data_IF_134483258348
#
_entry.id   IF_134483258348
#
_cell.length_a   1.000
_cell.length_b   1.000
_cell.length_c   1.000
_cell.angle_alpha   90.00
_cell.angle_beta   90.00
_cell.angle_gamma   90.00
#
_symmetry.space_group_name_H-M   'P 1'
#
loop_
_entity.id
_entity.type
_entity.pdbx_description
1 polymer ?
#
# COMPACT_ATOMS: atom_id res chain seq x y z
N UNK A 1 -7.44 11.71 -9.00
CA UNK A 1 -6.47 12.64 -8.56
C UNK A 1 -6.94 13.17 -7.59
N UNK A 2 -7.27 13.01 -6.81
CA UNK A 2 -7.64 13.10 -5.19
C UNK A 2 -7.15 12.04 -4.06
N UNK A 3 -6.82 10.90 -4.81
CA UNK A 3 -6.20 9.71 -4.46
C UNK A 3 -4.27 10.12 -4.60
N UNK A 4 -4.10 10.45 -5.40
CA UNK A 4 -2.46 10.73 -5.67
C UNK A 4 -1.93 12.19 -5.24
N UNK A 5 -2.80 13.08 -4.75
CA UNK A 5 -2.27 13.94 -4.35
C UNK A 5 -2.57 13.83 -2.78
N UNK A 6 -3.39 13.19 -2.15
CA UNK A 6 -3.25 12.52 -0.64
C UNK A 6 -2.03 11.45 -0.60
N UNK A 7 -1.49 10.96 -1.46
CA UNK A 7 -0.72 10.27 -1.61
C UNK A 7 1.05 10.89 -1.77
N UNK A 8 0.66 12.14 -2.29
CA UNK A 8 2.21 12.80 -2.01
C UNK A 8 1.86 13.70 -1.45
N UNK A 9 1.12 14.02 -0.56
CA UNK A 9 1.08 14.85 0.57
C UNK A 9 1.45 13.97 1.86
N UNK A 10 0.54 12.92 2.02
CA UNK A 10 1.53 12.01 3.27
C UNK A 10 2.42 11.84 3.24
N UNK A 11 2.70 11.26 1.57
CA UNK A 11 4.58 10.73 2.35
C UNK A 11 5.37 11.87 2.21
N UNK A 12 5.40 13.13 2.22
CA UNK A 12 5.63 14.51 2.24
C UNK A 12 5.77 14.68 3.63
N UNK A 13 4.14 14.60 4.42
CA UNK A 13 3.95 14.49 5.87
C UNK A 13 4.93 13.64 6.73
N UNK A 14 4.76 12.36 5.83
CA UNK A 14 5.58 11.20 6.81
C UNK A 14 7.14 11.14 6.59
N UNK A 15 7.75 12.23 5.79
CA UNK A 15 9.17 12.08 5.67
C UNK A 15 9.39 13.79 6.69
N UNK A 16 8.49 14.12 6.60
CA UNK A 16 8.67 15.32 7.83
C UNK A 16 8.83 15.24 8.97
N UNK A 17 7.47 14.02 9.33
CA UNK A 17 7.14 13.38 10.74
C UNK A 17 8.53 12.98 11.16
N UNK A 18 9.51 11.81 10.16
CA UNK A 18 10.61 11.05 10.60
C UNK A 18 11.71 11.92 10.46
N UNK A 19 11.72 13.17 10.33
CA UNK A 19 13.23 13.79 10.45
C UNK A 19 12.96 14.75 11.58
N UNK A 20 11.63 15.32 12.02
CA UNK A 20 11.33 15.75 13.51
C UNK A 20 11.59 14.96 14.89
N UNK A 21 11.10 13.83 14.53
CA UNK A 21 11.34 13.12 15.24
C UNK A 21 12.80 12.38 15.49
N UNK A 22 13.63 12.41 14.26
CA UNK A 22 14.89 12.06 14.69
C UNK A 22 15.60 10.59 14.27
N UNK A 23 14.43 9.91 13.70
CA UNK A 23 14.20 8.54 13.32
C UNK A 23 15.27 7.82 12.44
N UNK A 24 16.21 6.97 12.71
CA UNK A 24 17.39 6.26 12.06
C UNK A 24 16.98 5.82 10.89
N UNK A 25 17.34 6.40 9.64
CA UNK A 25 16.94 5.51 8.68
C UNK A 25 16.09 4.95 8.07
N UNK A 26 16.86 3.32 8.77
CA UNK A 26 16.31 2.35 8.69
C UNK A 26 14.61 2.01 9.01
N UNK A 27 14.74 2.81 10.27
CA UNK A 27 13.29 3.16 11.02
C UNK A 27 12.67 4.20 9.67
N UNK A 28 12.98 4.70 9.26
CA UNK A 28 12.13 6.38 8.81
C UNK A 28 11.72 5.63 7.47
N UNK A 29 12.80 4.50 6.48
CA UNK A 29 12.40 4.60 5.61
C UNK A 29 11.02 3.26 5.97
N UNK A 30 10.68 2.70 6.89
CA UNK A 30 9.61 1.68 6.91
C UNK A 30 8.75 2.34 7.50
N UNK A 31 8.67 3.69 7.91
CA UNK A 31 7.64 4.36 8.84
C UNK A 31 6.84 5.35 7.31
N UNK A 32 7.41 5.56 6.44
CA UNK A 32 7.39 5.90 5.01
C UNK A 32 6.46 5.51 4.29
N UNK A 33 6.96 4.24 4.16
CA UNK A 33 6.65 2.92 3.53
C UNK A 33 5.23 2.57 4.25
N UNK A 34 5.27 2.43 5.20
CA UNK A 34 4.39 2.27 5.70
C UNK A 34 2.91 2.71 5.87
N UNK A 35 3.24 4.11 5.78
CA UNK A 35 2.02 5.23 5.83
C UNK A 35 1.49 5.77 4.73
N UNK A 36 1.99 4.80 3.41
CA UNK A 36 1.36 5.26 1.85
C UNK A 36 1.08 4.21 1.28
N UNK A 37 1.96 2.88 1.08
CA UNK A 37 1.55 1.88 0.78
C UNK A 37 -0.03 1.10 1.54
N UNK A 38 -0.65 0.65 0.32
CA UNK A 38 -2.00 0.13 0.31
C UNK A 38 -2.00 -1.74 0.50
N UNK A 39 -2.41 -1.59 1.14
CA UNK A 39 -3.08 -3.55 0.69
C UNK A 39 -4.21 -3.08 0.16
N UNK A 40 -4.52 -3.23 -1.63
CA UNK A 40 -5.30 -3.42 -2.09
C UNK A 40 -6.53 -4.55 -1.98
N UNK A 41 -5.90 -5.45 -2.11
CA UNK A 41 -6.40 -7.18 -2.05
C UNK A 41 -7.55 -6.80 -0.87
N UNK A 42 -7.20 -6.37 0.42
CA UNK A 42 -8.20 -6.13 1.15
C UNK A 42 -9.17 -5.55 1.17
N UNK A 43 -9.35 -4.22 0.03
CA UNK A 43 -10.23 -2.91 0.02
C UNK A 43 -11.19 -3.64 -1.34
N UNK A 44 -10.35 -4.32 -2.16
CA UNK A 44 -11.16 -5.09 -3.56
C UNK A 44 -11.99 -6.76 -2.66
N UNK A 45 -11.58 -6.71 -1.94
CA UNK A 45 -12.51 -8.07 -1.12
C UNK A 45 -13.78 -7.66 -0.65
N UNK A 46 -13.55 -6.45 0.15
CA UNK A 46 -14.69 -5.94 0.95
C UNK A 46 -16.37 -5.02 -0.19
N UNK A 47 -14.91 -4.60 -1.22
CA UNK A 47 -16.42 -3.69 -1.95
C UNK A 47 -17.40 -3.91 -2.38
N UNK A 48 -17.17 -5.04 -3.55
CA UNK A 48 -18.37 -6.19 -3.26
C UNK A 48 -19.72 -5.95 -2.17
N UNK A 49 -18.91 -6.29 -1.14
CA UNK A 49 -20.34 -6.69 0.08
C UNK A 49 -21.12 -5.18 0.74
N UNK A 50 -20.15 -3.76 -0.32
CA UNK A 50 -20.92 -2.77 0.20
C UNK A 50 -21.51 -1.87 -0.93
N UNK A 51 -21.16 -2.30 -2.27
CA UNK A 51 -22.18 -1.16 -3.73
C UNK A 51 -22.04 -3.00 -4.80
N UNK A 52 -22.03 -3.97 -4.78
CA UNK A 52 -21.99 -4.71 -5.33
C UNK A 52 -21.23 -4.74 -6.59
N UNK A 53 -21.70 -5.10 -7.82
CA UNK A 53 -20.62 -4.53 -9.12
C UNK A 53 -20.36 -3.06 -9.17
N UNK A 54 -20.51 -2.31 -9.06
CA UNK A 54 -20.21 -1.25 -9.08
C UNK A 54 -18.79 -1.02 -7.84
N UNK A 55 -19.14 -1.64 -6.36
CA UNK A 55 -17.96 -1.46 -6.04
C UNK A 55 -16.73 -2.57 -6.25
N UNK A 56 -17.06 -3.57 -7.15
CA UNK A 56 -16.06 -4.37 -7.62
C UNK A 56 -15.10 -3.50 -9.00
N UNK A 57 -15.89 -2.95 -9.63
CA UNK A 57 -15.55 -1.94 -10.78
C UNK A 57 -14.42 -0.74 -10.23
N UNK A 58 -15.33 -0.10 -9.28
CA UNK A 58 -14.37 1.01 -8.46
C UNK A 58 -13.34 0.76 -8.01
N UNK A 59 -13.33 -0.43 -7.28
CA UNK A 59 -12.64 -0.98 -6.47
C UNK A 59 -11.05 -1.15 -7.60
N UNK A 60 -11.30 -2.26 -8.39
CA UNK A 60 -10.20 -2.33 -10.01
C UNK A 60 -9.79 -1.03 -10.10
N UNK A 61 -10.51 0.00 -10.44
CA UNK A 61 -9.68 1.70 -11.16
C UNK A 61 -8.68 1.83 -9.73
N UNK A 62 -9.01 1.79 -8.22
CA UNK A 62 -8.25 2.04 -7.47
C UNK A 62 -7.08 1.12 -7.14
N UNK A 63 -7.20 -0.10 -7.64
CA UNK A 63 -5.80 -0.95 -7.59
C UNK A 63 -5.16 -0.30 -8.77
N UNK A 64 -5.26 -0.48 -9.79
CA UNK A 64 -4.64 -0.35 -11.15
C UNK A 64 -3.89 0.89 -11.19
N UNK A 65 -4.35 1.98 -10.32
CA UNK A 65 -4.11 3.54 -10.12
C UNK A 65 -3.15 3.94 -8.93
N UNK A 66 -3.52 2.77 -7.66
CA UNK A 66 -2.57 2.98 -6.46
C UNK A 66 -1.36 2.10 -6.20
N UNK A 67 -1.40 0.86 -7.15
CA UNK A 67 -0.91 -0.54 -6.77
C UNK A 67 0.80 0.01 -7.36
N UNK A 68 0.52 0.32 -8.65
CA UNK A 68 2.14 0.56 -9.41
C UNK A 68 3.06 1.80 -9.07
N UNK A 69 1.64 2.65 -8.29
CA UNK A 69 2.70 4.41 -7.63
C UNK A 69 3.00 3.83 -6.17
N UNK A 70 2.42 3.40 -5.67
CA UNK A 70 2.38 3.17 -4.06
C UNK A 70 3.91 2.16 -4.19
N UNK A 71 4.48 1.14 -5.12
CA UNK A 71 5.39 0.06 -5.13
C UNK A 71 6.37 0.74 -5.82
N UNK A 72 6.33 1.40 -6.93
CA UNK A 72 7.23 2.25 -7.22
C UNK A 72 8.33 3.50 -6.08
N UNK A 73 7.04 4.23 -5.62
CA UNK A 73 7.39 5.18 -4.55
C UNK A 73 7.72 4.40 -3.39
N UNK A 74 7.41 3.04 -2.80
CA UNK A 74 8.05 2.56 -1.86
C UNK A 74 9.12 2.26 -2.12
N UNK A 75 9.85 1.58 -3.13
CA UNK A 75 11.10 0.99 -3.77
C UNK A 75 12.36 2.31 -4.01
N UNK A 76 11.78 3.67 -4.49
CA UNK A 76 12.67 4.71 -4.50
C UNK A 76 12.85 5.24 -3.14
N UNK A 77 11.66 5.38 -2.20
CA UNK A 77 12.51 5.95 -0.99
C UNK A 77 13.46 4.77 0.11
N UNK A 78 12.78 3.41 0.14
CA UNK A 78 13.47 2.48 0.47
C UNK A 78 15.02 2.33 -0.17
N UNK A 79 15.45 3.05 -1.32
CA UNK A 79 16.50 2.84 -1.97
C UNK A 79 16.90 4.20 -1.42
N UNK A 80 16.21 5.19 -1.74
CA UNK A 80 17.11 6.50 -0.77
C UNK A 80 17.77 6.67 0.05
N UNK A 81 16.87 5.94 1.60
CA UNK A 81 17.42 6.23 2.91
C UNK A 81 18.18 5.18 3.02
N UNK A 82 18.55 3.80 2.37
CA UNK A 82 18.92 3.03 3.24
C UNK A 82 20.25 2.50 2.33
N UNK A 83 20.51 3.20 1.23
CA UNK A 83 21.74 3.37 0.39
C UNK A 83 23.26 3.12 0.90
N UNK A 84 23.24 1.93 1.15
CA UNK A 84 24.73 1.58 1.46
C UNK A 84 25.81 2.18 0.68
N UNK A 85 25.91 1.93 -0.75
CA UNK A 85 27.04 2.73 -1.20
C UNK A 85 26.79 3.93 -2.32
N UNK A 86 27.61 4.87 -1.99
CA UNK A 86 27.13 6.32 -2.68
C UNK A 86 27.54 6.84 -3.82
N UNK A 87 28.99 5.47 -4.45
CA UNK A 87 29.30 5.46 -5.46
C UNK A 87 28.37 5.33 -6.72
N UNK A 88 27.56 4.25 -6.77
CA UNK A 88 26.84 3.93 -7.93
C UNK A 88 25.85 4.80 -8.34
N UNK A 89 25.64 5.58 -9.69
CA UNK A 89 24.67 6.29 -9.99
C UNK A 89 23.10 5.87 -9.45
N UNK A 90 22.07 6.51 -8.79
CA UNK A 90 21.02 6.39 -8.25
C UNK A 90 19.97 5.69 -9.77
N UNK A 91 20.10 6.46 -10.57
CA UNK A 91 18.97 5.81 -11.56
C UNK A 91 19.27 4.45 -12.53
N UNK A 92 20.57 3.94 -12.00
CA UNK A 92 20.85 2.65 -13.02
C UNK A 92 20.46 1.38 -11.33
N UNK A 93 21.11 2.08 -10.18
CA UNK A 93 20.45 0.85 -9.16
C UNK A 93 18.65 0.94 -9.33
N UNK A 94 18.05 2.10 -9.13
CA UNK A 94 16.66 2.29 -9.63
C UNK A 94 16.05 1.51 -10.56
N UNK A 95 16.65 1.68 -11.88
CA UNK A 95 16.09 0.64 -12.79
C UNK A 95 16.30 -0.44 -12.64
N UNK A 96 17.00 -0.81 -11.90
CA UNK A 96 17.86 -2.75 -11.84
C UNK A 96 16.66 -3.17 -10.87
N UNK A 97 16.58 -2.21 -9.94
CA UNK A 97 15.16 -2.75 -8.90
C UNK A 97 13.69 -2.62 -8.98
N UNK A 98 13.76 -1.78 -9.71
CA UNK A 98 12.38 -1.54 -10.05
C UNK A 98 12.09 -2.76 -11.61
N UNK A 99 13.11 -2.93 -12.82
CA UNK A 99 13.05 -3.83 -13.49
C UNK A 99 12.72 -5.20 -12.88
N UNK A 100 13.34 -5.67 -12.14
CA UNK A 100 13.54 -6.89 -11.36
C UNK A 100 12.36 -7.53 -10.66
N UNK A 101 11.40 -6.35 -10.18
CA UNK A 101 10.34 -6.53 -9.22
C UNK A 101 9.24 -6.79 -9.82
N UNK A 102 9.08 -8.13 -9.71
CA UNK A 102 7.78 -9.55 -10.58
C UNK A 102 7.18 -8.70 -10.34
N UNK A 103 6.12 -7.75 -9.25
CA UNK A 103 4.64 -7.24 -9.06
C UNK A 103 5.06 -6.22 -10.80
N UNK A 104 5.93 -5.43 -10.60
CA UNK A 104 6.29 -4.52 -11.59
C UNK A 104 5.72 -4.81 -13.21
N UNK A 105 6.55 -6.02 -13.17
CA UNK A 105 6.62 -6.59 -14.51
C UNK A 105 5.08 -7.82 -14.51
N UNK A 106 4.88 -8.24 -13.44
CA UNK A 106 3.17 -8.46 -14.02
C UNK A 106 1.99 -7.26 -14.40
N UNK A 107 2.39 -6.30 -13.93
CA UNK A 107 1.59 -5.21 -14.07
C UNK A 107 1.82 -4.90 -15.53
N UNK A 108 3.10 -4.93 -15.93
CA UNK A 108 3.38 -3.82 -17.01
C UNK A 108 2.58 -5.40 -17.88
N UNK A 109 3.25 -6.27 -18.26
CA UNK A 109 2.55 -7.42 -18.95
C UNK A 109 1.51 -7.10 -18.88
N UNK A 110 0.47 -7.66 -18.17
CA UNK A 110 -0.63 -7.25 -18.20
C UNK A 110 -1.74 -6.18 -19.02
N UNK A 111 -0.94 -4.92 -18.25
CA UNK A 111 -1.53 -3.51 -19.69
C UNK A 111 -1.36 -3.79 -20.44
N UNK A 112 0.17 -4.50 -20.86
CA UNK A 112 0.50 -4.85 -22.61
C UNK A 112 -0.52 -5.70 -23.44
N UNK A 113 -0.75 -6.83 -22.87
CA UNK A 113 -2.28 -7.44 -22.68
C UNK A 113 -3.20 -7.14 -23.47
N UNK A 114 -3.71 -6.45 -22.72
CA UNK A 114 -4.97 -5.32 -22.78
C UNK A 114 -5.10 -4.16 -23.55
N UNK A 115 -3.93 -4.01 -23.79
CA UNK A 115 -3.35 -2.64 -25.51
C UNK A 115 -3.95 -3.39 -26.46
N UNK A 116 -2.78 -3.99 -26.90
CA UNK A 116 -2.58 -5.15 -28.10
C UNK A 116 -4.06 -6.18 -28.55
N UNK A 117 -5.13 -5.73 -27.47
CA UNK A 117 -5.93 -6.82 -27.28
C UNK A 117 -6.11 -8.00 -27.68
N UNK A 118 -4.30 -8.63 -27.03
CA UNK A 118 -4.28 -10.22 -27.12
C UNK A 118 -5.18 -10.87 -26.65
N UNK A 119 -5.92 -11.70 -27.23
CA UNK A 119 -7.10 -13.11 -26.48
C UNK A 119 -5.72 -14.02 -25.62
N UNK A 120 -5.79 -13.69 -24.40
CA UNK A 120 -5.26 -15.06 -24.09
C UNK A 120 -6.49 -16.82 -24.22
N UNK A 121 -5.33 -17.60 -24.29
CA UNK A 121 -6.43 -18.59 -24.35
C UNK A 121 -7.12 -19.10 -23.27
N UNK A 122 -8.12 -19.79 -23.07
CA UNK A 122 -9.09 -19.88 -22.38
C UNK A 122 -8.22 -20.72 -21.24
N UNK A 123 -7.51 -22.04 -21.04
CA UNK A 123 -6.55 -22.42 -20.39
C UNK A 123 -6.36 -21.28 -19.43
N UNK A 124 -5.19 -20.27 -19.96
CA UNK A 124 -4.26 -19.21 -19.30
C UNK A 124 -5.32 -18.51 -18.42
N UNK A 125 -6.39 -17.74 -18.71
CA UNK A 125 -7.32 -17.37 -18.61
C UNK A 125 -7.97 -17.84 -16.90
N UNK A 126 -8.47 -18.83 -17.13
CA UNK A 126 -8.56 -19.90 -16.15
C UNK A 126 -7.83 -20.20 -15.28
N UNK A 127 -6.11 -20.27 -15.37
CA UNK A 127 -5.62 -20.43 -14.33
C UNK A 127 -5.35 -19.19 -13.52
N UNK A 128 -4.83 -17.97 -14.61
CA UNK A 128 -4.57 -16.78 -13.91
C UNK A 128 -5.64 -16.19 -12.95
N UNK A 129 -6.85 -16.84 -13.07
CA UNK A 129 -8.12 -17.20 -12.08
C UNK A 129 -8.10 -17.01 -10.86
N UNK A 130 -8.17 -18.25 -11.13
CA UNK A 130 -7.79 -19.74 -10.24
C UNK A 130 -6.61 -19.28 -9.12
N UNK A 131 -5.35 -18.91 -9.50
CA UNK A 131 -4.30 -18.46 -8.70
C UNK A 131 -4.33 -17.71 -8.03
N UNK A 132 -4.96 -16.21 -8.73
CA UNK A 132 -5.54 -14.92 -8.47
C UNK A 132 -6.30 -14.90 -7.24
N UNK A 133 -7.54 -15.60 -7.22
CA UNK A 133 -8.30 -16.10 -5.87
C UNK A 133 -7.46 -16.59 -4.81
N UNK A 134 -6.84 -17.82 -4.98
CA UNK A 134 -6.50 -18.33 -4.32
C UNK A 134 -5.09 -17.83 -3.55
N UNK A 135 -4.63 -17.01 -4.42
CA UNK A 135 -3.16 -16.11 -4.14
C UNK A 135 -3.56 -14.72 -3.03
N UNK A 136 -4.73 -14.37 -2.97
CA UNK A 136 -5.18 -13.70 -1.91
C UNK A 136 -5.20 -14.17 -0.23
N UNK A 137 -5.65 -15.54 -0.33
CA UNK A 137 -5.41 -16.74 0.85
C UNK A 137 -4.44 -16.81 0.83
N UNK A 138 -3.50 -17.16 0.50
CA UNK A 138 -2.40 -18.12 0.51
C UNK A 138 -1.21 -16.46 0.99
N UNK A 139 -1.43 -15.38 0.28
CA UNK A 139 -0.82 -14.66 0.84
C UNK A 139 -1.30 -13.96 2.59
N UNK A 140 -2.42 -13.55 2.87
CA UNK A 140 -2.42 -13.57 4.32
C UNK A 140 -2.20 -15.11 5.13
N UNK A 141 -2.55 -15.77 5.12
CA UNK A 141 -1.62 -17.04 5.88
C UNK A 141 -0.18 -16.73 5.26
N UNK A 142 0.71 -16.96 4.55
CA UNK A 142 1.76 -16.86 4.89
C UNK A 142 2.59 -15.77 5.42
N UNK A 143 1.78 -14.36 5.16
CA UNK A 143 2.55 -13.16 6.25
C UNK A 143 1.51 -13.67 7.69
N UNK A 144 0.71 -14.00 7.88
CA UNK A 144 0.37 -14.12 9.08
C UNK A 144 1.46 -15.43 10.12
N UNK A 145 1.52 -16.30 9.41
CA UNK A 145 2.41 -17.42 9.69
C UNK A 145 4.02 -16.47 9.86
N UNK A 146 4.56 -15.18 8.85
CA UNK A 146 5.68 -14.79 8.89
C UNK A 146 6.08 -13.24 9.87
N UNK A 147 4.69 -13.23 10.57
CA UNK A 147 4.86 -12.16 10.99
C UNK A 147 5.03 -12.38 12.81
N UNK A 148 6.45 -12.20 13.19
CA UNK A 148 6.29 -12.64 14.82
C UNK A 148 6.38 -10.93 15.17
N UNK A 149 5.66 -10.17 15.59
CA UNK A 149 5.49 -9.07 16.63
C UNK A 149 6.88 -8.94 17.76
N UNK A 150 7.64 -8.51 17.54
CA UNK A 150 8.61 -7.93 18.75
C UNK A 150 8.27 -6.14 18.82
N UNK A 151 7.42 -6.01 20.50
CA UNK A 151 7.44 -4.96 20.65
C UNK A 151 8.65 -4.67 21.89
N UNK A 152 9.04 -3.73 21.51
CA UNK A 152 10.25 -3.33 21.72
C UNK A 152 10.07 -1.75 21.88
N UNK A 153 10.68 -0.88 23.32
CA UNK A 153 10.41 0.67 23.43
C UNK A 153 10.79 1.04 22.63
N UNK A 154 11.95 1.21 21.73
CA UNK A 154 12.68 1.88 20.83
C UNK A 154 11.56 1.87 19.30
N UNK A 155 10.76 1.13 19.22
CA UNK A 155 10.37 1.02 18.35
C UNK A 155 8.59 1.61 18.29
N UNK A 156 8.31 1.82 19.81
CA UNK A 156 7.11 2.77 19.55
C UNK A 156 6.21 3.79 19.41
N UNK A 157 7.75 4.94 19.25
CA UNK A 157 7.33 6.02 18.18
C UNK A 157 7.15 5.86 16.94
N UNK A 158 7.89 5.48 16.38
CA UNK A 158 7.80 5.09 14.83
C UNK A 158 7.03 4.25 14.43
N UNK A 159 6.37 3.47 15.24
CA UNK A 159 5.30 2.21 15.28
C UNK A 159 3.65 3.41 15.26
N UNK A 160 3.94 3.96 16.34
CA UNK A 160 3.23 5.23 16.01
C UNK A 160 2.79 5.95 15.21
N UNK A 161 3.50 6.64 14.70
CA UNK A 161 3.52 7.70 13.58
C UNK A 161 3.12 7.18 12.78
N UNK A 162 3.88 5.83 12.09
CA UNK A 162 2.99 4.80 10.95
C UNK A 162 1.69 4.65 10.76
N UNK A 163 0.98 4.24 12.51
CA UNK A 163 -0.40 4.01 12.43
C UNK A 163 -1.35 5.34 12.37
N UNK A 164 -0.88 6.68 12.88
CA UNK A 164 -1.51 7.29 12.66
C UNK A 164 -1.52 8.41 11.23
N UNK A 165 -0.63 7.93 10.72
CA UNK A 165 -0.64 8.62 9.15
C UNK A 165 -1.28 7.64 8.43
N UNK A 166 -1.31 6.26 8.31
CA UNK A 166 -1.95 5.74 7.43
C UNK A 166 -3.63 5.78 7.85
N UNK A 167 -4.16 5.26 9.00
CA UNK A 167 -5.10 4.85 9.15
C UNK A 167 -5.81 6.44 9.74
N UNK A 168 -5.33 7.37 10.49
CA UNK A 168 -5.71 8.47 10.63
C UNK A 168 -5.89 9.40 9.74
N UNK A 169 -4.96 10.04 9.73
CA UNK A 169 -4.12 11.71 8.44
C UNK A 169 -4.55 10.76 7.18
N UNK A 170 -4.06 10.06 6.43
CA UNK A 170 -4.70 9.70 5.22
C UNK A 170 -6.08 9.87 4.61
N UNK A 171 -6.88 8.86 5.58
CA UNK A 171 -8.82 9.12 5.15
C UNK A 171 -8.83 10.21 5.72
N UNK A 172 -8.39 11.20 6.45
CA UNK A 172 -9.32 11.75 6.76
C UNK A 172 -8.91 13.25 5.55
N UNK A 173 -8.06 13.08 5.24
CA UNK A 173 -7.24 13.81 3.81
C UNK A 173 -8.08 13.30 2.88
N UNK A 174 -8.43 12.08 2.21
CA UNK A 174 -8.87 11.94 1.17
C UNK A 174 -10.62 12.32 1.47
N UNK A 175 -10.87 11.89 2.92
CA UNK A 175 -12.40 11.94 2.83
C UNK A 175 -13.09 13.56 2.80
N UNK A 176 -12.51 14.24 3.65
CA UNK A 176 -11.98 15.96 3.35
C UNK A 176 -12.34 16.20 2.19
N UNK A 177 -10.85 16.26 1.15
CA UNK A 177 -11.09 16.49 -0.31
C UNK A 177 -12.03 15.91 -1.11
N UNK A 178 -13.16 15.34 -0.79
CA UNK A 178 -13.71 14.02 -1.70
C UNK A 178 -15.07 14.85 -0.81
N UNK A 179 -15.43 15.25 -0.18
CA UNK A 179 -16.63 16.02 0.33
C UNK A 179 -16.81 17.44 -0.32
N UNK A 180 -15.21 18.23 -0.23
CA UNK A 180 -15.23 19.36 -0.99
C UNK A 180 -15.42 18.98 -2.54
N UNK A 181 -15.27 18.23 -2.91
CA UNK A 181 -14.95 17.54 -4.51
C UNK A 181 -16.54 17.30 -4.61
N UNK A 182 -17.50 17.43 -3.83
CA UNK A 182 -19.15 16.87 -4.05
C UNK A 182 -18.91 15.32 -4.32
N UNK A 183 -18.17 14.60 -4.55
CA UNK A 183 -17.90 13.18 -4.83
C UNK A 183 -19.05 12.46 -4.76
N UNK A 184 -19.53 11.72 -5.72
CA UNK A 184 -20.93 10.76 -5.31
C UNK A 184 -20.62 9.86 -4.21
N UNK A 185 -21.68 9.53 -3.46
CA UNK A 185 -21.56 8.72 -2.37
C UNK A 185 -20.97 7.41 -2.79
N UNK A 186 -21.25 6.67 -3.67
CA UNK A 186 -20.33 5.06 -4.21
C UNK A 186 -18.85 5.47 -4.05
N UNK A 187 -18.98 6.73 -5.01
CA UNK A 187 -16.99 6.56 -4.73
C UNK A 187 -16.55 7.45 -3.42
N UNK A 188 -16.92 8.05 -2.59
CA UNK A 188 -16.88 8.19 -1.17
C UNK A 188 -16.33 7.07 -0.24
N UNK A 189 -17.63 6.64 -0.23
CA UNK A 189 -17.44 4.75 -0.03
C UNK A 189 -16.52 4.14 -0.31
N UNK A 190 -16.25 3.72 -1.27
CA UNK A 190 -14.74 3.07 -1.66
C UNK A 190 -13.45 4.02 -1.97
N UNK A 191 -13.75 5.17 -1.75
CA UNK A 191 -12.63 5.95 -1.56
C UNK A 191 -11.91 5.94 0.09
N UNK A 192 -12.69 6.37 1.10
CA UNK A 192 -12.87 6.06 2.68
C UNK A 192 -12.26 4.75 2.97
N UNK A 193 -12.64 3.60 2.44
CA UNK A 193 -12.53 2.38 2.19
C UNK A 193 -10.84 1.76 2.12
N UNK A 194 -10.87 2.70 0.89
CA UNK A 194 -9.15 2.39 0.35
C UNK A 194 -8.07 2.99 0.91
N UNK A 195 -8.49 4.44 1.40
CA UNK A 195 -8.00 4.87 2.33
C UNK A 195 -7.13 4.21 3.47
N UNK A 196 -8.33 3.92 4.60
CA UNK A 196 -8.13 3.18 5.52
C UNK A 196 -8.00 1.79 5.80
N UNK A 197 -7.52 0.97 4.47
CA UNK A 197 -6.73 -0.11 4.34
C UNK A 197 -5.37 -0.17 4.90
N UNK A 198 -4.48 -1.17 5.50
CA UNK A 198 -3.19 -1.08 5.85
C UNK A 198 -2.18 -1.25 5.32
N UNK A 199 -1.20 -1.37 5.74
CA UNK A 199 0.20 -1.28 4.61
C UNK A 199 0.19 -2.83 3.99
N UNK A 200 0.53 -2.70 2.47
CA UNK A 200 0.65 -4.07 2.11
C UNK A 200 1.50 -4.77 2.25
N UNK A 201 1.64 -6.42 2.84
CA UNK A 201 2.44 -7.10 3.39
C UNK A 201 3.51 -7.30 2.51
N UNK A 202 3.31 -7.01 1.05
CA UNK A 202 4.80 -6.88 0.58
C UNK A 202 5.94 -5.97 0.87
N UNK A 203 5.66 -5.36 1.72
CA UNK A 203 6.44 -4.51 2.70
C UNK A 203 7.71 -5.27 3.24
N UNK A 204 7.26 -5.78 4.07
CA UNK A 204 7.82 -6.78 4.89
C UNK A 204 9.62 -7.11 4.10
N UNK A 205 9.20 -7.98 2.97
CA UNK A 205 10.40 -8.49 2.21
C UNK A 205 10.88 -7.49 1.74
N UNK A 206 10.52 -6.36 1.12
CA UNK A 206 10.99 -5.39 0.88
C UNK A 206 11.69 -4.69 1.86
N UNK A 207 11.49 -4.27 2.46
CA UNK A 207 12.53 -3.91 4.14
C UNK A 207 13.51 -4.81 4.22
N UNK A 208 13.36 -5.75 4.38
CA UNK A 208 14.15 -6.50 4.61
C UNK A 208 15.86 -6.85 3.32
N UNK A 209 15.08 -6.51 2.43
CA UNK A 209 16.15 -6.43 1.21
C UNK A 209 16.65 -5.34 0.80
N UNK A 210 15.94 -4.47 1.18
CA UNK A 210 16.51 -2.61 0.59
C UNK A 210 17.59 -1.61 2.36
N UNK A 211 17.33 -2.66 2.87
CA UNK A 211 17.66 -2.50 4.21
C UNK A 211 17.19 -1.46 5.29
N UNK A 212 15.65 -1.53 5.20
CA UNK A 212 14.81 -0.79 5.90
C UNK A 212 15.11 -1.89 7.37
N UNK A 213 14.22 -1.15 8.11
CA UNK A 213 13.78 -2.34 10.26
C UNK A 213 12.37 -3.30 9.45
N UNK A 214 12.91 -4.20 9.36
CA UNK A 214 12.17 -5.32 8.88
C UNK A 214 11.04 -5.61 10.52
N UNK A 215 11.90 -5.93 11.61
CA UNK A 215 11.69 -6.19 13.10
C UNK A 215 9.62 -4.98 12.98
N UNK A 216 10.16 -3.56 12.80
CA UNK A 216 9.41 -2.41 12.60
C UNK A 216 8.56 -2.51 11.64
N UNK A 217 8.43 -3.19 10.33
CA UNK A 217 7.70 -3.13 9.48
C UNK A 217 6.76 -4.36 9.72
N UNK A 218 7.07 -5.30 10.45
CA UNK A 218 5.94 -6.28 10.75
C UNK A 218 5.11 -5.91 11.43
N UNK A 219 5.78 -5.07 12.45
CA UNK A 219 4.95 -4.36 14.01
C UNK A 219 3.84 -3.39 13.13
N UNK A 220 4.17 -3.23 12.46
CA UNK A 220 3.36 -1.81 11.36
C UNK A 220 2.01 -2.56 10.70
N UNK A 221 2.70 -3.67 10.18
CA UNK A 221 1.33 -4.29 9.39
C UNK A 221 0.90 -4.97 10.46
N UNK A 222 1.40 -5.77 11.41
CA UNK A 222 -0.21 -6.22 12.28
C UNK A 222 -0.63 -5.22 12.73
N UNK A 223 -0.05 -4.50 13.58
CA UNK A 223 -0.99 -3.03 13.96
C UNK A 223 -2.35 -2.55 13.27
N UNK A 224 -1.42 -2.15 11.90
CA UNK A 224 -2.21 -1.59 10.98
C UNK A 224 -3.42 -2.58 10.66
N UNK A 225 -3.06 -3.67 9.91
CA UNK A 225 -4.52 -4.90 10.10
C UNK A 225 -5.04 -4.68 11.01
N UNK A 226 -4.85 -5.10 12.32
CA UNK A 226 -5.80 -5.33 13.78
C UNK A 226 -6.66 -4.00 13.06
N UNK A 227 -6.10 -2.83 13.57
CA UNK A 227 -6.81 -1.68 13.76
C UNK A 227 -7.40 -0.63 12.96
N UNK A 228 -7.18 -1.81 10.75
CA UNK A 228 -7.76 -0.88 9.76
C UNK A 228 -8.91 -1.35 9.92
N UNK A 229 -9.72 -3.02 10.25
CA UNK A 229 -11.26 -2.82 10.36
C UNK A 229 -12.53 -2.10 11.23
N UNK A 230 -11.96 -1.57 12.68
CA UNK A 230 -12.64 -0.63 13.41
C UNK A 230 -12.44 0.88 12.71
N UNK A 231 -11.36 0.79 12.35
CA UNK A 231 -10.94 2.36 11.76
C UNK A 231 -11.86 2.74 10.21
N UNK A 232 -11.60 1.46 9.44
CA UNK A 232 -12.66 1.65 8.29
C UNK A 232 -14.01 1.67 8.52
N UNK A 233 -14.74 1.07 9.60
CA UNK A 233 -16.07 1.35 9.92
C UNK A 233 -16.16 2.72 10.22
N UNK A 234 -15.37 3.26 11.33
CA UNK A 234 -15.70 4.63 11.37
C UNK A 234 -15.46 5.57 10.23
N UNK A 235 -14.65 5.30 9.55
CA UNK A 235 -14.70 6.00 8.17
C UNK A 235 -15.85 6.19 7.24
N UNK A 236 -16.70 4.74 7.15
CA UNK A 236 -17.87 4.37 6.51
C UNK A 236 -18.63 5.82 7.00
N UNK A 237 -18.89 5.35 8.26
CA UNK A 237 -20.00 6.53 8.99
C UNK A 237 -19.64 7.87 9.19
N UNK A 238 -18.98 8.30 9.33
CA UNK A 238 -18.47 9.79 8.24
C UNK A 238 -19.03 10.12 7.00
N UNK A 239 -19.12 9.17 5.95
CA UNK A 239 -19.64 9.35 4.39
C UNK A 239 -20.73 8.78 4.12
N UNK A 240 -21.55 8.31 5.10
CA UNK A 240 -22.74 7.33 5.20
C UNK A 240 -23.90 8.84 5.11
#
# INVERSE_FOLDING_TARGET
MILTSALLVIILLSILACYLSGFERSSASSVIQGSFRHNGFIGFAIAPGLLGTIGTELAAICIAILVPITNIAAVIIMIVYNRQDANTKISRFLLKEITRNPLIIAVVLGLLFNYFEMALPTFATLTFELLGDGALSLLLLCVGAGLVPSFSAARIAPLFVAILMKLIIFPAMVVTAGIWAGLPADIMIILAIFAAMPCAVSAFPLAKQLGGNAPLMADIIVLQTVFSLPLSFLWLFVVS
#
